data_IF_197480782868
#
_entry.id   IF_197480782868
#
_cell.length_a   1.000
_cell.length_b   1.000
_cell.length_c   1.000
_cell.angle_alpha   90.00
_cell.angle_beta   90.00
_cell.angle_gamma   90.00
#
_symmetry.space_group_name_H-M   'P 1'
#
loop_
_entity.id
_entity.type
_entity.pdbx_description
1 polymer ?
#
# COMPACT_ATOMS: atom_id res chain seq x y z
N UNK A 1 10.99 13.04 -6.51
CA UNK A 1 10.11 12.90 -6.74
C UNK A 1 9.29 13.61 -5.54
N UNK A 2 7.31 14.27 -5.98
CA UNK A 2 6.63 14.57 -4.68
C UNK A 2 6.32 12.96 -4.82
N UNK A 3 5.55 13.10 -3.76
CA UNK A 3 4.14 12.42 -3.09
C UNK A 3 3.44 11.96 -4.20
N UNK A 4 2.70 12.68 -5.42
CA UNK A 4 1.98 12.14 -5.72
C UNK A 4 2.29 11.12 -7.11
N UNK A 5 3.93 11.87 -7.14
CA UNK A 5 4.85 10.76 -8.80
C UNK A 5 5.24 9.59 -7.73
N UNK A 6 5.57 9.39 -6.38
CA UNK A 6 5.97 7.68 -6.53
C UNK A 6 4.86 7.36 -6.07
N UNK A 7 4.01 7.70 -5.74
CA UNK A 7 2.16 6.58 -5.61
C UNK A 7 1.87 6.29 -7.18
N UNK A 8 1.80 6.88 -8.06
CA UNK A 8 1.55 6.65 -9.66
C UNK A 8 2.79 5.69 -10.01
N UNK A 9 3.79 6.03 -9.78
CA UNK A 9 5.03 5.03 -10.14
C UNK A 9 4.53 3.72 -9.42
N UNK A 10 4.65 3.85 -8.32
CA UNK A 10 4.10 2.78 -7.43
C UNK A 10 3.55 1.49 -7.88
N UNK A 11 1.83 2.74 -8.69
CA UNK A 11 0.62 2.04 -8.53
C UNK A 11 0.56 1.37 -10.55
N UNK A 12 1.65 1.83 -11.34
CA UNK A 12 2.69 1.69 -12.38
C UNK A 12 3.10 0.19 -12.69
N UNK A 13 4.21 0.14 -11.42
CA UNK A 13 4.79 -1.05 -10.69
C UNK A 13 3.70 -2.05 -10.72
N UNK A 14 2.78 -1.75 -10.24
CA UNK A 14 1.88 -2.79 -9.50
C UNK A 14 0.77 -3.51 -11.03
N UNK A 15 1.00 -2.33 -11.91
CA UNK A 15 0.14 -2.62 -12.94
C UNK A 15 0.92 -3.54 -14.24
N UNK A 16 2.36 -3.69 -14.03
CA UNK A 16 3.15 -4.37 -14.86
C UNK A 16 2.81 -6.15 -14.81
N UNK A 17 2.09 -6.21 -13.95
CA UNK A 17 1.62 -7.56 -14.16
C UNK A 17 0.40 -7.73 -12.65
N UNK A 18 -0.60 -7.27 -13.22
CA UNK A 18 -2.06 -7.07 -12.62
C UNK A 18 -2.35 -8.45 -11.86
N UNK A 19 -2.21 -9.60 -12.42
CA UNK A 19 -2.44 -10.80 -11.72
C UNK A 19 -1.69 -11.22 -10.97
N UNK A 20 -0.87 -10.94 -10.40
CA UNK A 20 -0.08 -11.37 -9.96
C UNK A 20 -0.31 -11.36 -8.28
N UNK A 21 0.11 -12.75 -7.62
CA UNK A 21 -0.61 -12.90 -6.59
C UNK A 21 0.93 -12.14 -5.77
N UNK A 22 -0.03 -11.10 -4.67
CA UNK A 22 0.87 -10.38 -3.44
C UNK A 22 0.21 -10.86 -1.99
N UNK A 23 1.36 -11.15 -1.47
CA UNK A 23 1.02 -11.44 0.01
C UNK A 23 0.81 -10.23 0.91
N UNK A 24 -0.56 -10.45 1.45
CA UNK A 24 -1.28 -9.79 2.38
C UNK A 24 -0.41 -9.34 3.76
N UNK A 25 -0.64 -8.12 4.48
CA UNK A 25 -0.03 -8.13 5.56
C UNK A 25 -1.17 -8.05 6.16
N UNK A 26 -1.78 -9.16 7.09
CA UNK A 26 -2.67 -9.02 7.79
C UNK A 26 -2.46 -8.45 9.23
N UNK A 27 -3.59 -7.86 9.76
CA UNK A 27 -3.61 -7.59 11.33
C UNK A 27 -3.03 -6.43 11.43
N UNK A 28 -2.15 -5.79 10.20
CA UNK A 28 -2.17 -4.11 10.17
C UNK A 28 -2.99 -3.28 11.39
N UNK A 29 -4.46 -3.47 11.12
CA UNK A 29 -5.34 -2.76 11.91
C UNK A 29 -5.68 -2.95 13.60
N UNK A 30 -4.71 -3.79 14.03
CA UNK A 30 -5.28 -4.39 15.44
C UNK A 30 -3.40 -4.51 15.83
N UNK A 31 -2.20 -4.48 15.13
CA UNK A 31 -1.32 -4.31 15.53
C UNK A 31 -0.66 -3.05 16.39
N UNK A 32 -0.53 -3.49 17.65
CA UNK A 32 0.25 -1.94 18.74
C UNK A 32 1.24 -1.11 17.34
N UNK A 33 1.24 0.41 17.46
CA UNK A 33 2.26 0.82 16.67
C UNK A 33 3.49 0.60 16.18
N UNK A 34 4.24 0.47 17.67
CA UNK A 34 5.52 -0.42 17.53
C UNK A 34 5.71 -1.68 16.32
N UNK A 35 4.89 -2.51 16.72
CA UNK A 35 4.39 -4.16 15.98
C UNK A 35 4.70 -3.59 14.33
N UNK A 36 3.17 -2.65 14.23
CA UNK A 36 2.85 -2.32 12.87
C UNK A 36 3.85 -2.16 12.02
N UNK A 37 4.81 -0.87 12.71
CA UNK A 37 5.86 -0.40 12.12
C UNK A 37 7.20 -1.26 11.36
N UNK A 38 7.30 -2.77 12.36
CA UNK A 38 8.34 -3.22 12.05
C UNK A 38 7.41 -5.23 10.80
N UNK A 39 6.11 -4.62 10.53
CA UNK A 39 5.80 -5.24 9.85
C UNK A 39 6.35 -5.56 8.72
N UNK A 40 6.60 -6.70 8.16
CA UNK A 40 7.08 -7.11 6.89
C UNK A 40 6.54 -8.62 6.23
N UNK A 41 5.94 -8.68 5.01
CA UNK A 41 6.05 -10.31 4.24
C UNK A 41 6.25 -9.80 2.84
N UNK A 42 7.21 -10.95 2.54
CA UNK A 42 7.89 -11.02 1.27
C UNK A 42 7.03 -11.16 0.18
N UNK A 43 7.01 -10.48 -1.21
CA UNK A 43 6.15 -10.49 -2.29
C UNK A 43 4.93 -9.74 -1.89
N UNK A 44 5.34 -8.64 -0.75
CA UNK A 44 3.92 -7.84 -0.78
C UNK A 44 3.68 -6.86 -1.45
N UNK A 45 3.16 -5.99 -1.54
CA UNK A 45 2.90 -5.01 -2.54
C UNK A 45 4.23 -3.98 -1.95
N UNK A 46 4.41 -4.02 -1.21
CA UNK A 46 5.79 -2.85 -0.39
C UNK A 46 6.77 -3.35 -0.77
N UNK A 47 7.27 -4.75 -1.18
CA UNK A 47 8.53 -5.89 -1.83
C UNK A 47 8.24 -4.90 -3.34
N UNK A 48 7.19 -4.68 -4.01
CA UNK A 48 7.16 -4.57 -5.46
C UNK A 48 7.72 -3.09 -5.44
N UNK A 49 7.54 -2.39 -4.62
CA UNK A 49 8.34 -0.89 -4.57
C UNK A 49 9.50 -0.60 -3.92
N UNK A 50 9.93 -1.78 -3.06
CA UNK A 50 11.42 -1.51 -2.91
C UNK A 50 12.14 -2.49 -3.64
N UNK A 51 12.03 -3.55 -4.78
CA UNK A 51 12.27 -4.15 -6.01
C UNK A 51 12.75 -2.83 -6.67
N UNK A 52 12.58 -1.06 -6.40
CA UNK A 52 12.50 -0.70 -7.98
C UNK A 52 13.40 0.51 -7.49
N UNK A 53 14.64 0.22 -8.27
CA UNK A 53 15.86 0.92 -8.20
C UNK A 53 15.39 2.72 -7.73
N UNK A 54 14.48 2.81 -8.90
CA UNK A 54 14.24 4.43 -8.62
C UNK A 54 13.90 4.99 -6.95
N UNK A 55 12.99 3.78 -6.26
CA UNK A 55 12.72 4.55 -5.37
C UNK A 55 13.85 4.07 -4.08
N UNK A 56 14.61 3.16 -4.16
CA UNK A 56 15.97 2.93 -3.02
C UNK A 56 16.84 3.82 -3.56
N UNK A 57 16.91 4.75 -4.86
CA UNK A 57 17.80 5.95 -5.19
C UNK A 57 17.09 6.61 -4.72
N UNK A 58 15.79 6.86 -4.22
CA UNK A 58 15.07 8.26 -3.71
C UNK A 58 15.10 7.92 -2.14
N UNK A 59 15.23 7.07 -1.41
CA UNK A 59 15.60 6.92 0.08
C UNK A 59 14.60 5.80 0.71
N UNK A 60 13.95 4.93 0.21
CA UNK A 60 13.25 3.68 0.16
C UNK A 60 14.01 3.23 0.79
N UNK A 61 13.91 2.43 1.62
CA UNK A 61 15.54 1.98 2.78
C UNK A 61 15.41 0.19 2.81
N UNK A 62 13.78 -0.06 3.23
CA UNK A 62 13.41 -1.33 3.14
C UNK A 62 12.08 -1.50 2.93
N UNK A 63 11.70 -2.88 3.21
CA UNK A 63 10.20 -3.33 2.55
C UNK A 63 9.21 -3.74 4.06
N UNK A 64 9.27 -2.98 5.06
CA UNK A 64 8.50 -2.74 6.18
C UNK A 64 7.61 -1.60 5.67
N UNK A 65 6.78 -2.11 6.51
CA UNK A 65 4.83 -1.18 6.54
C UNK A 65 5.73 0.53 7.35
N UNK A 66 6.78 0.50 8.24
CA UNK A 66 7.05 1.51 8.87
C UNK A 66 7.24 2.61 7.87
N UNK A 67 8.69 1.97 6.78
CA UNK A 67 9.49 2.46 5.84
C UNK A 67 8.70 2.99 4.89
N UNK A 68 7.36 1.86 4.19
CA UNK A 68 7.07 2.22 3.11
C UNK A 68 5.65 3.64 3.81
N UNK A 69 5.12 3.72 4.81
CA UNK A 69 4.58 4.77 5.09
C UNK A 69 5.12 6.40 4.80
N UNK A 70 6.23 5.99 6.02
CA UNK A 70 7.54 7.27 5.80
C UNK A 70 7.48 7.80 4.27
N UNK A 71 7.88 6.66 3.74
CA UNK A 71 8.73 6.94 2.43
C UNK A 71 7.30 7.56 1.56
N UNK A 72 6.17 6.82 1.68
CA UNK A 72 5.14 6.91 0.43
C UNK A 72 4.18 8.25 1.23
N UNK A 73 4.16 9.06 2.41
CA UNK A 73 3.68 9.79 3.35
C UNK A 73 1.87 9.16 3.17
N UNK A 74 1.49 8.19 3.96
CA UNK A 74 0.43 7.89 3.70
C UNK A 74 -0.17 7.60 4.97
N UNK A 75 -1.04 7.52 5.39
CA UNK A 75 -1.59 7.42 6.45
C UNK A 75 -1.51 6.01 6.94
N UNK A 76 -2.12 5.76 8.06
CA UNK A 76 -1.92 3.96 8.17
C UNK A 76 -3.22 3.41 7.96
N UNK A 77 -4.28 3.92 7.69
CA UNK A 77 -5.82 3.57 6.62
C UNK A 77 -5.48 3.18 5.33
N UNK A 78 -4.75 4.40 4.90
CA UNK A 78 -4.16 4.29 3.30
C UNK A 78 -3.50 3.33 2.95
N UNK A 79 -2.15 2.77 3.66
CA UNK A 79 -1.10 1.75 3.67
C UNK A 79 -2.15 0.60 3.62
N UNK A 80 -3.04 1.05 4.91
CA UNK A 80 -4.02 -1.01 5.37
C UNK A 80 -4.43 -0.99 4.21
N UNK A 81 -5.30 -0.17 3.11
CA UNK A 81 -6.13 -0.52 1.82
C UNK A 81 -4.90 -1.18 0.88
N UNK A 82 -4.02 -0.92 1.00
CA UNK A 82 -3.12 -1.07 0.34
C UNK A 82 -2.62 -2.51 0.37
N UNK A 83 -1.90 -3.11 1.50
CA UNK A 83 -1.20 -4.00 1.83
C UNK A 83 -2.29 -5.22 2.57
N UNK A 84 -3.21 -4.92 2.11
CA UNK A 84 -4.63 -5.87 3.10
C UNK A 84 -5.49 -6.00 2.49
N UNK A 85 -6.02 -7.05 2.10
CA UNK A 85 -7.55 -7.16 1.83
C UNK A 85 -8.20 -8.03 2.91
N UNK A 86 -8.89 -7.47 3.87
CA UNK A 86 -9.26 -7.92 5.59
C UNK A 86 -10.34 -9.33 4.96
N UNK A 87 -10.94 -9.75 3.84
CA UNK A 87 -11.64 -9.91 2.89
C UNK A 87 -11.64 -11.34 2.06
N UNK A 88 -10.38 -11.42 1.74
CA UNK A 88 -9.97 -12.36 0.54
C UNK A 88 -9.04 -13.04 0.87
N UNK A 89 -8.13 -12.92 1.81
CA UNK A 89 -7.49 -14.01 2.35
C UNK A 89 -6.00 -13.60 2.45
N UNK A 90 -4.91 -14.29 2.00
CA UNK A 90 -3.61 -14.45 2.52
C UNK A 90 -2.61 -13.92 1.22
N UNK A 91 -3.72 -13.74 0.35
CA UNK A 91 -3.14 -12.57 -1.43
C UNK A 91 -4.17 -12.35 -1.92
N UNK A 92 -3.45 -10.95 -2.19
CA UNK A 92 -4.35 -10.30 -2.94
C UNK A 92 -3.90 -10.37 -4.72
N UNK A 93 -4.67 -9.55 -5.58
CA UNK A 93 -4.35 -9.65 -7.07
C UNK A 93 -3.62 -8.12 -6.95
N UNK A 94 -2.56 -8.12 -7.69
CA UNK A 94 -1.63 -6.62 -7.80
C UNK A 94 -2.41 -5.25 -8.04
N UNK A 95 -3.32 -5.55 -9.36
CA UNK A 95 -4.39 -4.97 -9.71
C UNK A 95 -5.55 -4.09 -8.60
N UNK A 96 -5.27 -4.75 -7.52
CA UNK A 96 -6.07 -4.58 -6.33
C UNK A 96 -5.35 -3.36 -5.60
N UNK A 97 -3.88 -3.69 -4.95
CA UNK A 97 -2.93 -2.90 -4.42
C UNK A 97 -3.16 -1.30 -5.17
N UNK A 98 -2.60 -2.03 -6.68
CA UNK A 98 -2.49 -0.77 -7.40
C UNK A 98 -3.77 0.47 -7.39
N UNK A 99 -4.77 -0.51 -7.69
CA UNK A 99 -6.15 0.31 -7.45
C UNK A 99 -6.20 1.42 -5.77
N UNK A 100 -5.69 1.09 -4.88
CA UNK A 100 -5.73 1.59 -3.62
C UNK A 100 -4.87 2.77 -3.60
N UNK A 101 -3.68 2.29 -4.40
CA UNK A 101 -2.36 3.11 -4.06
C UNK A 101 -3.09 4.71 -5.41
N UNK A 102 -3.82 4.50 -6.56
CA UNK A 102 -4.12 5.01 -6.80
C UNK A 102 -5.29 6.19 -6.18
N UNK A 103 -6.24 5.35 -5.14
CA UNK A 103 -7.15 6.23 -4.65
C UNK A 103 -6.07 7.08 -3.60
N UNK A 104 -5.25 6.78 -2.97
CA UNK A 104 -4.09 7.89 -2.51
C UNK A 104 -3.60 8.47 -3.15
N UNK A 105 -3.75 8.91 -4.22
CA UNK A 105 -2.86 10.04 -4.97
C UNK A 105 -3.68 11.31 -4.61
N UNK A 106 -5.22 11.10 -4.34
CA UNK A 106 -6.04 12.28 -4.42
C UNK A 106 -6.25 12.62 -3.06
N UNK A 107 -6.23 13.80 -2.16
CA UNK A 107 -6.61 13.29 -0.93
C UNK A 107 -8.14 13.89 -0.52
N UNK A 108 -8.75 14.30 -1.18
CA UNK A 108 -10.39 14.58 -1.53
C UNK A 108 -10.79 13.25 -1.83
N UNK A 109 -10.50 11.92 -2.35
CA UNK A 109 -11.34 10.99 -2.53
C UNK A 109 -11.23 9.78 -1.16
N UNK A 110 -10.35 10.00 -0.34
CA UNK A 110 -10.34 8.99 1.13
C UNK A 110 -11.56 9.82 1.61
N UNK A 111 -12.13 10.58 1.93
CA UNK A 111 -13.26 11.16 3.15
C UNK A 111 -14.57 10.70 1.64
N UNK A 112 -14.84 10.45 0.69
CA UNK A 112 -15.71 9.86 0.05
C UNK A 112 -15.63 8.83 -0.35
N UNK A 113 -14.49 8.30 -0.11
CA UNK A 113 -14.70 6.35 -0.35
C UNK A 113 -15.24 5.87 1.12
N UNK A 114 -14.33 6.94 2.16
CA UNK A 114 -14.89 6.45 3.82
C UNK A 114 -16.39 6.84 3.85
N UNK A 115 -16.83 7.95 3.16
CA UNK A 115 -18.68 8.07 2.84
C UNK A 115 -19.32 7.30 2.37
N UNK A 116 -18.63 7.10 1.72
CA UNK A 116 -19.55 5.14 0.37
C UNK A 116 -20.05 4.37 1.18
N UNK A 117 -18.12 3.71 1.74
CA UNK A 117 -18.64 2.43 2.84
C UNK A 117 -19.46 2.80 4.11
N UNK A 118 -19.39 3.54 4.53
CA UNK A 118 -20.77 4.03 6.03
C UNK A 118 -21.80 4.01 5.20
N UNK A 119 -22.14 4.28 4.03
CA UNK A 119 -23.45 4.28 4.22
C UNK A 119 -24.13 3.03 3.13
N UNK A 120 -23.23 2.41 2.63
CA UNK A 120 -23.60 0.90 1.83
C UNK A 120 -23.75 -0.19 2.63
N UNK A 121 -24.63 -0.05 3.90
CA UNK A 121 -25.15 -1.32 4.74
C UNK A 121 -26.12 -1.14 4.93
#
# INVERSE_FOLDING_TARGET
ANRGQRLERWAQLLEQSPSRRLTALAGTEYAPPDVRERMRTDGSAITVAFEDPIFRAQGLQDDTYGEAKRFFEMSDWQLHEVVCHCHVGANMPARWAASRVRAAVSPGAGILAWLRAVFMH
#
